data_IF_382251029891
#
_entry.id   IF_382251029891
#
_cell.length_a   1.000
_cell.length_b   1.000
_cell.length_c   1.000
_cell.angle_alpha   90.00
_cell.angle_beta   90.00
_cell.angle_gamma   90.00
#
_symmetry.space_group_name_H-M   'P 1'
#
loop_
_entity.id
_entity.type
_entity.pdbx_description
1 polymer ?
#
# COMPACT_ATOMS: atom_id res chain seq x y z
N UNK A 1 -41.60 -3.19 14.93
CA UNK A 1 -42.35 -3.36 13.85
C UNK A 1 -40.46 -2.66 13.21
N UNK A 2 -39.30 -2.57 13.24
CA UNK A 2 -38.14 -1.92 13.05
C UNK A 2 -38.20 -1.90 11.91
N UNK A 3 -37.98 -0.78 10.67
CA UNK A 3 -37.62 -0.72 8.97
C UNK A 3 -36.15 -2.14 9.02
N UNK A 4 -36.32 -2.47 8.06
CA UNK A 4 -34.59 -2.60 7.54
C UNK A 4 -33.60 -1.90 7.07
N UNK A 5 -32.10 -1.76 7.81
CA UNK A 5 -31.48 -1.25 7.41
C UNK A 5 -30.48 -1.35 6.28
N UNK A 6 -31.55 -0.99 5.14
CA UNK A 6 -30.62 -1.03 3.82
C UNK A 6 -29.56 -0.17 3.93
N UNK A 7 -28.21 -0.27 3.97
CA UNK A 7 -27.39 0.57 4.61
C UNK A 7 -26.84 0.72 2.67
N UNK A 8 -27.61 1.89 2.11
CA UNK A 8 -27.10 1.98 0.74
C UNK A 8 -25.71 2.91 1.02
N UNK A 9 -24.71 2.25 0.17
CA UNK A 9 -23.33 2.74 0.48
C UNK A 9 -23.64 3.94 -0.43
N UNK A 10 -23.39 4.96 0.11
CA UNK A 10 -22.80 6.01 -0.91
C UNK A 10 -22.07 6.21 -1.72
N UNK A 11 -21.17 5.94 -1.21
CA UNK A 11 -19.13 6.20 -1.85
C UNK A 11 -18.81 5.98 -3.03
N UNK A 12 -19.89 5.21 -4.05
CA UNK A 12 -19.76 4.78 -5.50
C UNK A 12 -20.09 5.98 -6.04
N UNK A 13 -20.75 6.93 -6.07
CA UNK A 13 -21.16 8.29 -6.82
C UNK A 13 -20.57 9.12 -6.84
N UNK A 14 -19.49 9.45 -5.98
CA UNK A 14 -18.39 10.92 -5.85
C UNK A 14 -17.12 10.53 -6.37
N UNK A 15 -16.77 9.38 -7.03
CA UNK A 15 -15.74 9.25 -7.75
C UNK A 15 -15.45 10.00 -9.36
N UNK A 16 -14.84 11.45 -9.46
CA UNK A 16 -15.10 11.70 -11.04
C UNK A 16 -14.09 10.55 -11.95
N UNK A 17 -14.07 10.58 -13.00
CA UNK A 17 -13.13 9.36 -14.22
C UNK A 17 -11.57 9.00 -13.26
N UNK A 18 -11.30 10.25 -13.18
CA UNK A 18 -9.68 9.73 -12.85
C UNK A 18 -9.46 9.28 -11.47
N UNK A 19 -10.42 9.61 -10.54
CA UNK A 19 -10.62 9.19 -9.17
C UNK A 19 -11.09 7.18 -8.81
N UNK A 20 -12.05 6.95 -10.33
CA UNK A 20 -12.22 5.37 -10.19
C UNK A 20 -11.07 4.83 -10.91
N UNK A 21 -10.46 4.81 -11.80
CA UNK A 21 -8.98 4.51 -12.98
C UNK A 21 -8.48 4.65 -11.43
N UNK A 22 -7.71 5.52 -10.70
CA UNK A 22 -6.70 5.21 -9.70
C UNK A 22 -7.34 4.13 -8.63
N UNK A 23 -8.68 4.68 -8.26
CA UNK A 23 -8.85 3.27 -7.01
C UNK A 23 -9.35 1.75 -7.54
N UNK A 24 -9.45 1.64 -9.00
CA UNK A 24 -9.18 0.85 -9.84
C UNK A 24 -8.10 -0.02 -9.53
N UNK A 25 -6.68 0.47 -10.10
CA UNK A 25 -5.38 -0.15 -9.85
C UNK A 25 -5.06 -0.01 -8.82
N UNK A 26 -5.28 0.90 -7.76
CA UNK A 26 -5.15 0.58 -6.03
C UNK A 26 -5.78 -0.95 -5.70
N UNK A 27 -6.97 -0.88 -6.20
CA UNK A 27 -7.36 -2.33 -6.31
C UNK A 27 -6.79 -3.87 -6.53
N UNK A 28 -6.32 -3.41 -7.85
CA UNK A 28 -5.46 -4.43 -8.73
C UNK A 28 -4.11 -4.52 -7.81
N UNK A 29 -3.79 -3.75 -7.36
CA UNK A 29 -2.58 -4.11 -6.83
C UNK A 29 -2.60 -4.48 -5.14
N UNK A 30 -3.68 -4.60 -4.22
CA UNK A 30 -3.62 -4.93 -3.25
C UNK A 30 -4.16 -6.64 -2.95
N UNK A 31 -5.20 -6.53 -4.20
CA UNK A 31 -5.24 -8.51 -4.50
C UNK A 31 -4.05 -8.98 -4.94
N UNK A 32 -2.80 -8.32 -5.73
CA UNK A 32 -2.03 -8.78 -6.00
C UNK A 32 -1.32 -9.08 -4.91
N UNK A 33 -0.61 -8.14 -4.05
CA UNK A 33 -0.39 -8.15 -2.63
C UNK A 33 -0.81 -9.11 -1.24
N UNK A 34 -2.28 -9.15 -1.93
CA UNK A 34 -2.89 -10.13 -0.98
C UNK A 34 -2.36 -11.59 -1.61
N UNK A 35 -2.89 -11.87 -2.86
CA UNK A 35 -2.16 -13.18 -3.02
C UNK A 35 -1.02 -13.63 -3.52
N UNK A 36 -0.13 -12.37 -3.06
CA UNK A 36 1.77 -12.82 -2.98
C UNK A 36 1.60 -13.59 -1.40
N UNK A 37 0.80 -12.49 -0.34
CA UNK A 37 1.15 -12.87 1.08
C UNK A 37 0.38 -14.47 1.09
N UNK A 38 -0.92 -14.46 0.43
CA UNK A 38 -1.39 -15.56 1.05
C UNK A 38 -0.30 -17.08 0.26
N UNK A 39 0.37 -16.83 -0.59
CA UNK A 39 1.49 -18.31 -1.31
C UNK A 39 2.49 -17.94 -0.60
N UNK A 40 2.83 -16.79 0.29
CA UNK A 40 4.25 -16.89 1.04
C UNK A 40 3.28 -17.61 2.11
N UNK A 41 2.45 -17.19 2.67
CA UNK A 41 2.05 -18.39 4.10
C UNK A 41 1.64 -19.61 3.61
N UNK A 42 1.36 -20.23 2.48
CA UNK A 42 1.46 -21.50 1.88
C UNK A 42 2.73 -22.30 2.30
N UNK A 43 3.63 -21.28 1.19
CA UNK A 43 5.34 -22.02 1.03
C UNK A 43 5.59 -21.70 2.72
N UNK A 44 5.52 -21.13 3.62
CA UNK A 44 6.40 -20.74 4.92
C UNK A 44 5.59 -22.14 5.89
N UNK A 45 4.07 -22.65 5.57
CA UNK A 45 3.45 -23.38 6.14
C UNK A 45 4.03 -25.03 5.58
N UNK A 46 4.76 -24.69 4.68
CA UNK A 46 4.98 -26.15 3.72
C UNK A 46 6.46 -26.63 4.21
N UNK A 47 6.95 -25.16 4.08
CA UNK A 47 8.81 -25.41 4.60
C UNK A 47 8.72 -25.93 5.92
N UNK A 48 7.88 -25.72 7.14
CA UNK A 48 7.80 -25.97 8.61
C UNK A 48 7.16 -27.13 8.19
N UNK A 49 6.02 -27.78 7.92
CA UNK A 49 5.73 -29.18 7.95
C UNK A 49 6.38 -30.10 7.03
N UNK A 50 7.94 -29.61 6.14
CA UNK A 50 8.87 -30.38 5.56
C UNK A 50 9.60 -30.72 6.76
N UNK A 51 10.04 -29.36 7.38
CA UNK A 51 11.35 -29.54 8.36
C UNK A 51 10.82 -30.77 9.50
N UNK A 52 9.57 -30.48 10.14
CA UNK A 52 9.21 -31.62 10.86
C UNK A 52 8.78 -33.24 10.43
N UNK A 53 8.39 -33.03 9.56
CA UNK A 53 8.26 -34.61 8.56
C UNK A 53 9.62 -35.26 8.02
N UNK A 54 10.75 -34.71 7.83
CA UNK A 54 11.90 -35.08 6.75
C UNK A 54 12.56 -34.34 7.58
N UNK A 55 13.30 -33.37 8.35
CA UNK A 55 14.06 -33.01 8.81
C UNK A 55 14.60 -32.20 8.41
N UNK A 56 14.71 -31.30 6.97
CA UNK A 56 14.90 -30.56 5.92
C UNK A 56 13.69 -29.75 6.03
N UNK A 57 14.34 -28.29 5.39
CA UNK A 57 12.77 -27.14 4.98
C UNK A 57 12.87 -26.69 3.66
N UNK A 58 12.64 -25.80 2.95
CA UNK A 58 12.54 -25.59 2.06
C UNK A 58 14.02 -24.22 1.93
N UNK A 59 15.00 -24.52 1.26
CA UNK A 59 15.82 -23.41 1.03
C UNK A 59 15.73 -21.86 1.04
N UNK A 60 15.87 -21.05 1.68
CA UNK A 60 15.50 -19.53 1.05
C UNK A 60 13.70 -18.95 1.37
N UNK A 61 13.52 -20.08 2.32
CA UNK A 61 12.01 -19.69 3.03
C UNK A 61 12.04 -18.10 3.72
N UNK A 62 12.93 -17.94 4.43
CA UNK A 62 12.94 -16.55 5.18
C UNK A 62 12.96 -15.29 3.72
N UNK A 63 14.09 -16.03 3.23
CA UNK A 63 14.17 -14.41 2.03
C UNK A 63 13.13 -14.22 1.40
N UNK A 64 12.41 -15.10 0.53
CA UNK A 64 10.70 -15.23 0.35
C UNK A 64 9.73 -14.47 1.12
N UNK A 65 9.87 -14.63 2.16
CA UNK A 65 9.05 -14.01 3.27
C UNK A 65 9.38 -12.36 3.38
N UNK A 66 10.97 -12.32 3.50
CA UNK A 66 11.19 -10.82 3.54
C UNK A 66 10.98 -9.90 2.57
N UNK A 67 11.32 -10.52 1.41
CA UNK A 67 11.03 -9.91 0.17
C UNK A 67 9.56 -9.83 -0.40
N UNK A 68 8.38 -11.00 -0.12
CA UNK A 68 7.20 -10.33 -0.27
C UNK A 68 6.38 -9.66 0.50
N UNK A 69 7.00 -9.95 2.41
CA UNK A 69 6.22 -8.69 2.95
C UNK A 69 6.38 -7.08 2.87
N UNK A 70 7.84 -6.71 1.97
CA UNK A 70 8.01 -5.25 1.80
C UNK A 70 7.74 -5.05 0.70
N UNK A 71 7.13 -6.12 -0.41
CA UNK A 71 6.23 -5.66 -1.62
C UNK A 71 4.88 -5.55 -1.25
N UNK A 72 4.43 -6.56 -0.11
CA UNK A 72 2.98 -6.61 0.04
C UNK A 72 2.80 -5.56 0.69
N UNK A 73 3.67 -5.21 1.41
CA UNK A 73 3.22 -3.79 2.23
C UNK A 73 2.88 -3.01 1.41
N UNK A 74 3.61 -2.43 0.59
CA UNK A 74 3.50 -1.31 -0.26
C UNK A 74 2.88 -1.84 -1.36
N UNK A 75 2.07 -2.68 -1.51
CA UNK A 75 1.16 -3.09 -2.74
C UNK A 75 -0.26 -2.43 -1.96
N UNK A 76 -0.56 -2.81 -0.47
CA UNK A 76 -1.57 -2.41 0.02
C UNK A 76 -1.72 -0.88 -0.27
N UNK A 77 -0.84 0.39 0.26
CA UNK A 77 -0.43 1.71 0.90
C UNK A 77 -1.42 2.39 -0.13
N UNK A 78 -1.56 1.97 -1.88
CA UNK A 78 -2.64 2.96 -2.31
C UNK A 78 -3.86 2.31 -1.90
N UNK A 79 -4.02 1.18 -1.79
CA UNK A 79 -5.40 0.85 -1.22
C UNK A 79 -5.76 1.92 -0.07
N UNK A 80 -5.58 1.84 0.47
CA UNK A 80 -5.39 2.34 2.31
C UNK A 80 -5.50 3.66 2.07
N UNK A 81 -4.30 4.41 1.47
CA UNK A 81 -4.84 5.79 1.11
C UNK A 81 -6.30 5.98 0.53
N UNK A 82 -6.51 5.52 -0.61
CA UNK A 82 -7.63 5.65 -1.41
C UNK A 82 -8.89 5.52 -0.86
N UNK A 83 -9.23 4.86 0.04
CA UNK A 83 -10.19 4.34 1.04
C UNK A 83 -10.24 5.05 2.23
N UNK A 84 -9.21 5.94 2.45
CA UNK A 84 -9.24 6.73 3.88
C UNK A 84 -8.79 5.87 4.41
N UNK A 85 -8.42 5.20 5.08
CA UNK A 85 -8.29 3.60 5.90
C UNK A 85 -7.01 4.23 6.81
N UNK A 86 -6.27 5.54 6.51
CA UNK A 86 -5.24 5.67 7.46
C UNK A 86 -6.43 6.80 8.68
N UNK A 87 -5.80 6.26 9.86
CA UNK A 87 -6.39 6.39 10.93
C UNK A 87 -6.22 7.69 10.95
N UNK A 88 -7.72 8.32 11.22
CA UNK A 88 -7.64 9.93 11.10
C UNK A 88 -8.17 10.13 12.52
N UNK A 89 -7.44 10.91 13.31
CA UNK A 89 -8.01 11.18 15.06
C UNK A 89 -9.25 11.90 14.99
N UNK A 90 -10.24 11.25 14.64
CA UNK A 90 -11.03 12.27 14.92
C UNK A 90 -11.51 12.68 15.69
N UNK A 91 -10.97 11.94 16.54
CA UNK A 91 -11.37 12.71 18.10
C UNK A 91 -11.12 14.06 18.74
N UNK A 92 -10.22 14.55 18.27
CA UNK A 92 -10.23 16.31 18.00
C UNK A 92 -10.98 17.00 16.97
N UNK A 93 -11.28 16.49 16.09
CA UNK A 93 -11.96 17.43 14.86
C UNK A 93 -13.46 17.18 15.39
N UNK A 94 -14.05 16.61 15.92
CA UNK A 94 -15.63 16.77 16.01
C UNK A 94 -16.27 17.87 16.57
N UNK A 95 -15.50 19.01 16.92
CA UNK A 95 -16.18 20.34 16.92
C UNK A 95 -15.70 21.52 15.92
N UNK A 96 -14.88 20.52 15.36
CA UNK A 96 -14.83 21.90 14.19
C UNK A 96 -15.84 22.13 13.46
N UNK A 97 -15.73 23.14 12.33
CA UNK A 97 -16.15 23.73 11.24
C UNK A 97 -15.76 23.10 10.17
N UNK A 98 -16.69 22.45 9.51
CA UNK A 98 -16.53 21.56 8.13
C UNK A 98 -15.27 22.01 7.06
N UNK A 99 -15.24 23.44 7.13
CA UNK A 99 -14.46 23.71 6.31
C UNK A 99 -12.73 23.86 7.12
N UNK A 100 -12.68 23.89 7.78
CA UNK A 100 -11.78 23.68 9.24
C UNK A 100 -11.31 22.25 9.23
N UNK A 101 -12.07 21.41 9.20
CA UNK A 101 -12.10 19.72 9.04
C UNK A 101 -11.49 19.44 7.73
N UNK A 102 -12.11 19.99 6.75
CA UNK A 102 -11.66 19.67 4.90
C UNK A 102 -9.83 20.54 4.90
N UNK A 103 -10.23 21.29 5.78
CA UNK A 103 -8.33 21.98 5.38
C UNK A 103 -7.45 21.65 6.00
N UNK A 104 -7.94 20.88 7.13
CA UNK A 104 -7.13 19.75 8.35
C UNK A 104 -6.53 18.88 7.28
N UNK A 105 -7.69 17.91 6.59
CA UNK A 105 -7.15 16.34 6.19
C UNK A 105 -6.64 16.66 4.81
N UNK A 106 -6.49 17.98 4.07
CA UNK A 106 -6.18 18.22 3.23
C UNK A 106 -4.37 18.81 3.14
N UNK A 107 -4.14 19.16 4.20
CA UNK A 107 -2.87 19.79 4.73
C UNK A 107 -1.94 17.77 5.34
N UNK A 108 -3.25 17.11 6.14
CA UNK A 108 -2.70 15.74 6.49
C UNK A 108 -1.93 14.91 5.01
N UNK A 109 -2.88 14.58 4.26
CA UNK A 109 -2.73 14.04 2.76
C UNK A 109 -1.91 14.79 2.22
N UNK A 110 -1.68 15.96 2.09
CA UNK A 110 -0.67 16.99 1.52
C UNK A 110 1.11 16.28 2.00
N UNK A 111 0.94 16.17 3.39
CA UNK A 111 1.91 16.14 4.45
C UNK A 111 2.29 14.31 3.63
N UNK A 112 1.34 13.48 3.70
CA UNK A 112 1.59 12.01 3.72
C UNK A 112 2.17 11.80 1.84
N UNK A 113 1.59 12.62 0.81
CA UNK A 113 1.93 12.49 0.10
C UNK A 113 3.19 12.98 -0.45
N UNK A 114 3.70 14.23 0.37
CA UNK A 114 5.26 15.02 0.25
C UNK A 114 6.26 13.46 1.00
N UNK A 115 5.47 13.13 1.88
CA UNK A 115 6.41 12.03 2.61
C UNK A 115 7.26 10.49 1.64
N UNK A 116 5.68 10.58 0.85
CA UNK A 116 5.55 9.39 0.14
C UNK A 116 6.37 9.37 -1.23
N UNK A 117 6.26 10.70 -1.40
CA UNK A 117 7.01 10.93 -2.81
C UNK A 117 8.63 10.88 -1.90
N UNK A 118 9.33 12.05 -0.90
CA UNK A 118 10.37 11.63 -0.83
C UNK A 118 11.36 9.86 -0.52
N UNK A 119 10.18 8.80 -0.04
CA UNK A 119 10.44 7.73 -0.32
C UNK A 119 10.58 7.12 -1.22
N UNK A 120 9.47 7.34 -1.98
CA UNK A 120 9.62 6.45 -3.64
C UNK A 120 11.02 6.85 -4.19
N UNK A 121 11.21 8.49 -4.24
CA UNK A 121 12.62 8.88 -4.75
C UNK A 121 13.82 8.20 -3.79
N UNK A 122 13.84 8.07 -2.93
CA UNK A 122 14.79 7.20 -2.28
C UNK A 122 15.26 6.16 -2.41
N UNK A 123 13.73 4.73 -2.87
CA UNK A 123 13.57 3.39 -3.01
C UNK A 123 13.88 3.66 -4.43
N UNK A 124 13.93 4.66 -5.63
CA UNK A 124 14.46 4.85 -6.83
C UNK A 124 16.12 4.39 -6.54
N UNK A 125 16.39 5.34 -6.19
CA UNK A 125 17.79 5.61 -6.05
C UNK A 125 18.66 4.03 -5.58
N UNK A 126 17.89 3.62 -4.35
CA UNK A 126 18.43 2.42 -3.55
C UNK A 126 18.36 1.11 -4.80
N UNK A 127 17.13 1.05 -5.28
CA UNK A 127 17.17 0.41 -6.58
C UNK A 127 17.98 0.08 -7.54
N UNK A 128 18.31 1.22 -8.21
CA UNK A 128 19.76 1.69 -8.78
C UNK A 128 20.92 1.39 -8.34
N UNK A 129 20.92 1.57 -7.05
CA UNK A 129 22.78 0.86 -6.58
C UNK A 129 22.68 -0.42 -6.23
N UNK A 130 21.40 -0.80 -5.87
CA UNK A 130 21.37 -2.68 -5.98
C UNK A 130 21.72 -2.98 -7.38
N UNK A 131 21.59 -2.75 -8.24
CA UNK A 131 21.42 -3.15 -9.37
C UNK A 131 22.90 -2.93 -9.66
N UNK A 132 23.42 -1.79 -9.95
CA UNK A 132 24.85 -1.43 -10.12
C UNK A 132 26.12 -2.06 -9.22
N UNK A 133 25.42 -2.57 -8.09
CA UNK A 133 26.11 -3.31 -6.97
C UNK A 133 25.84 -5.02 -6.89
N UNK A 134 25.27 -5.27 -7.81
CA UNK A 134 24.63 -6.84 -8.04
C UNK A 134 23.83 -7.66 -7.16
N UNK A 135 23.45 -6.61 -6.19
CA UNK A 135 23.06 -7.12 -4.44
C UNK A 135 21.97 -8.28 -4.85
N UNK A 136 22.43 -9.60 -4.26
CA UNK A 136 21.35 -10.88 -4.49
C UNK A 136 21.32 -11.32 -2.97
N UNK A 137 19.92 -12.13 -3.04
CA UNK A 137 19.98 -12.77 -1.75
C UNK A 137 20.83 -13.67 -1.52
N UNK A 138 21.16 -14.55 -0.52
CA UNK A 138 22.44 -15.18 0.37
C UNK A 138 22.46 -16.77 -0.08
N UNK A 139 20.87 -16.96 0.00
CA UNK A 139 20.13 -18.49 -0.29
C UNK A 139 19.88 -19.09 -1.68
N UNK A 140 18.91 -17.88 -1.90
CA UNK A 140 18.62 -17.58 -3.55
C UNK A 140 19.05 -17.07 -4.20
N UNK A 141 19.71 -15.83 -4.23
CA UNK A 141 20.52 -15.50 -5.67
C UNK A 141 19.85 -14.47 -5.83
N UNK A 142 18.90 -14.30 -5.48
CA UNK A 142 17.05 -13.38 -6.26
C UNK A 142 17.83 -11.73 -6.16
N UNK A 143 18.31 -11.01 -7.13
CA UNK A 143 18.19 -9.53 -7.63
C UNK A 143 17.57 -8.75 -6.58
N UNK A 144 17.64 -7.91 -5.69
CA UNK A 144 17.24 -7.43 -4.68
C UNK A 144 16.32 -6.28 -5.41
N UNK A 145 17.07 -5.82 -6.30
CA UNK A 145 16.77 -4.28 -7.34
C UNK A 145 15.63 -4.56 -7.79
N UNK A 146 14.98 -5.48 -8.02
CA UNK A 146 13.79 -5.88 -8.81
C UNK A 146 12.74 -5.49 -7.65
N UNK A 147 12.76 -5.98 -6.59
CA UNK A 147 11.88 -5.79 -5.38
C UNK A 147 11.86 -4.55 -4.69
N UNK A 148 12.93 -3.67 -4.87
CA UNK A 148 13.09 -2.18 -4.24
C UNK A 148 12.35 -1.75 -5.34
N UNK A 149 12.60 -1.68 -6.30
CA UNK A 149 11.92 -1.04 -7.89
C UNK A 149 10.42 -1.41 -8.02
N UNK A 150 9.89 -2.44 -7.84
CA UNK A 150 8.81 -2.90 -7.48
C UNK A 150 7.89 -1.82 -6.18
N UNK A 151 8.68 -1.67 -5.06
CA UNK A 151 8.26 -1.05 -4.08
C UNK A 151 8.35 0.52 -4.31
N UNK A 152 9.75 0.77 -4.68
CA UNK A 152 9.69 2.33 -5.77
C UNK A 152 8.43 2.50 -6.58
N UNK A 153 8.18 1.97 -7.25
CA UNK A 153 6.33 2.30 -8.27
C UNK A 153 5.56 2.71 -7.34
N UNK A 154 5.17 1.54 -6.84
CA UNK A 154 4.46 1.47 -5.50
C UNK A 154 4.06 2.69 -4.56
N UNK A 155 5.20 3.34 -3.85
CA UNK A 155 5.74 4.51 -3.16
C UNK A 155 5.36 5.67 -3.67
N UNK A 156 5.70 5.73 -5.16
CA UNK A 156 5.54 6.73 -5.76
C UNK A 156 4.01 7.16 -6.49
N UNK A 157 3.44 5.84 -6.59
CA UNK A 157 2.08 5.73 -7.08
C UNK A 157 1.26 5.96 -5.56
N UNK A 158 1.29 5.99 -3.91
CA UNK A 158 1.03 6.37 -3.06
C UNK A 158 1.05 8.00 -3.18
N UNK A 159 1.57 8.59 -3.22
CA UNK A 159 2.24 9.65 -3.52
C UNK A 159 1.04 10.38 -4.34
N UNK A 160 0.64 10.00 -5.34
CA UNK A 160 -0.13 10.45 -6.52
C UNK A 160 -1.50 10.55 -5.82
N UNK A 161 -2.06 8.90 -5.52
CA UNK A 161 -3.04 9.01 -5.25
C UNK A 161 -3.59 9.99 -3.68
N UNK A 162 -2.66 10.31 -2.90
CA UNK A 162 -2.68 11.17 -1.77
C UNK A 162 -2.64 12.39 -1.77
N UNK A 163 -2.30 13.03 -3.20
CA UNK A 163 -1.94 14.24 -3.65
C UNK A 163 -3.21 14.23 -4.34
N UNK A 164 -3.88 13.61 -4.89
CA UNK A 164 -4.85 13.03 -5.92
C UNK A 164 -6.43 13.45 -5.18
N UNK A 165 -6.28 12.94 -3.69
CA UNK A 165 -7.19 13.04 -2.58
C UNK A 165 -6.93 14.64 -2.00
N UNK A 166 -5.82 15.38 -1.68
CA UNK A 166 -5.51 16.64 -0.99
C UNK A 166 -6.25 17.76 -2.15
N UNK A 167 -5.93 17.42 -3.56
CA UNK A 167 -6.51 18.15 -4.45
C UNK A 167 -8.32 18.61 -4.26
N UNK A 168 -8.84 17.03 -3.99
CA UNK A 168 -10.30 17.25 -4.05
C UNK A 168 -10.43 17.78 -2.84
N UNK A 169 -10.10 17.99 -1.99
CA UNK A 169 -10.85 18.34 -0.43
C UNK A 169 -10.17 20.06 -0.74
N UNK A 170 -9.03 20.27 -1.32
CA UNK A 170 -9.09 21.69 -1.93
C UNK A 170 -10.01 22.44 -2.74
N UNK A 171 -10.50 21.64 -3.84
CA UNK A 171 -11.41 22.13 -4.45
C UNK A 171 -12.97 22.11 -3.82
N UNK A 172 -13.59 21.80 -2.64
CA UNK A 172 -14.64 21.64 -1.88
C UNK A 172 -15.63 20.25 -2.88
N UNK A 173 -14.94 19.13 -3.35
CA UNK A 173 -15.31 18.56 -3.70
C UNK A 173 -15.54 17.09 -3.24
N UNK A 174 -14.90 16.79 -2.07
CA UNK A 174 -15.15 15.82 -0.67
C UNK A 174 -16.43 15.44 -0.12
#
# INVERSE_FOLDING_TARGET
MSPPLTETRPDAARHGFVGRRLTGAAEALALAGGTLMLVVACLVTASVLMRWLLGDGIAGDFELVQIATGVGAFAFLPLCQARRGNVIVDTFTTGLSRRTRDGLDAVWDLTYAALMAVIGWRLVIGAQDAFASQTTSMVLGIPQGYAIAACAVMGIFVAIVAAATAARFLKGRA
#
